data_IF_140880003389
#
_entry.id   IF_140880003389
#
_cell.length_a   1.000
_cell.length_b   1.000
_cell.length_c   1.000
_cell.angle_alpha   90.00
_cell.angle_beta   90.00
_cell.angle_gamma   90.00
#
_symmetry.space_group_name_H-M   'P 1'
#
loop_
_entity.id
_entity.type
_entity.pdbx_description
1 polymer ?
#
# COMPACT_ATOMS: atom_id res chain seq x y z
N UNK A 1 -28.06 56.37 -15.30
CA UNK A 1 -27.10 54.99 -14.74
C UNK A 1 -25.56 55.69 -14.11
N UNK A 2 -25.20 55.58 -13.25
CA UNK A 2 -24.23 55.33 -12.76
C UNK A 2 -23.12 53.73 -13.38
N UNK A 3 -22.44 53.53 -14.13
CA UNK A 3 -22.11 52.26 -14.61
C UNK A 3 -20.91 51.94 -13.36
N UNK A 4 -21.17 50.68 -12.97
CA UNK A 4 -20.42 49.75 -11.65
C UNK A 4 -19.25 49.29 -13.15
N UNK A 5 -17.85 50.40 -12.27
CA UNK A 5 -17.01 49.46 -12.73
C UNK A 5 -16.78 48.21 -12.21
N UNK A 6 -16.30 47.33 -13.07
CA UNK A 6 -16.26 45.70 -12.61
C UNK A 6 -14.40 45.69 -12.15
N UNK A 7 -13.97 45.55 -11.49
CA UNK A 7 -12.62 44.83 -11.18
C UNK A 7 -12.30 43.79 -11.54
N UNK A 8 -11.42 43.93 -12.28
CA UNK A 8 -10.58 42.58 -12.92
C UNK A 8 -9.57 41.90 -12.64
N UNK A 9 -9.07 40.90 -12.07
CA UNK A 9 -8.22 40.39 -11.46
C UNK A 9 -6.94 41.27 -12.04
N UNK A 10 -5.54 41.75 -11.29
CA UNK A 10 -4.48 42.01 -11.36
C UNK A 10 -3.76 41.00 -11.43
N UNK A 11 -2.62 41.51 -12.67
CA UNK A 11 -1.53 40.98 -13.13
C UNK A 11 -0.38 39.96 -12.10
N UNK A 12 -0.49 41.02 -10.93
CA UNK A 12 0.57 41.25 -9.55
C UNK A 12 -0.55 40.14 -8.97
N UNK A 13 -1.89 40.29 -8.54
CA UNK A 13 -2.40 38.88 -7.53
C UNK A 13 -2.52 37.74 -8.61
N UNK A 14 -2.07 37.32 -9.50
CA UNK A 14 -2.22 36.27 -10.65
C UNK A 14 -0.38 35.85 -10.17
N UNK A 15 0.64 36.78 -9.90
CA UNK A 15 1.98 36.40 -9.51
C UNK A 15 1.81 35.62 -8.52
N UNK A 16 1.41 36.56 -7.65
CA UNK A 16 1.29 36.06 -6.06
C UNK A 16 1.05 34.74 -5.97
N UNK A 17 -0.77 34.46 -6.46
CA UNK A 17 -1.55 33.40 -6.25
C UNK A 17 -0.38 32.78 -6.87
N UNK A 18 0.22 32.16 -8.04
CA UNK A 18 1.05 31.08 -8.67
C UNK A 18 1.95 30.82 -7.75
N UNK A 19 3.07 32.01 -7.18
CA UNK A 19 4.02 31.81 -6.36
C UNK A 19 3.87 31.05 -4.97
N UNK A 20 2.42 31.35 -4.01
CA UNK A 20 2.33 30.52 -3.26
C UNK A 20 1.70 29.26 -3.58
N UNK A 21 0.95 29.08 -4.45
CA UNK A 21 0.82 27.93 -5.42
C UNK A 21 1.88 26.87 -5.59
N UNK A 22 2.74 27.23 -6.11
CA UNK A 22 4.34 26.84 -6.82
C UNK A 22 4.89 26.23 -4.82
N UNK A 23 4.85 27.27 -3.82
CA UNK A 23 5.32 26.73 -3.04
C UNK A 23 5.05 26.15 -2.05
N UNK A 24 3.72 25.45 -1.57
CA UNK A 24 2.76 25.08 -1.06
C UNK A 24 2.97 23.44 -1.93
N UNK A 25 3.00 23.51 -3.28
CA UNK A 25 3.13 22.31 -3.98
C UNK A 25 4.37 21.82 -3.87
N UNK A 26 5.56 22.39 -3.54
CA UNK A 26 6.91 21.56 -3.06
C UNK A 26 6.91 21.01 -1.67
N UNK A 27 6.14 22.14 -0.56
CA UNK A 27 5.87 21.63 0.80
C UNK A 27 5.24 20.11 0.94
N UNK A 28 4.35 20.06 0.00
CA UNK A 28 3.13 18.81 0.05
C UNK A 28 4.00 18.04 -0.20
N UNK A 29 4.59 17.73 -1.47
CA UNK A 29 5.81 16.93 -1.93
C UNK A 29 6.45 16.12 -1.38
N UNK A 30 7.54 17.00 -1.03
CA UNK A 30 8.35 17.04 0.44
C UNK A 30 7.73 15.95 1.55
N UNK A 31 6.37 16.69 2.03
CA UNK A 31 6.07 15.70 3.23
C UNK A 31 5.31 14.29 3.20
N UNK A 32 4.69 13.99 2.09
CA UNK A 32 3.75 13.14 1.62
C UNK A 32 4.69 12.09 0.94
N UNK A 33 5.59 12.72 0.34
CA UNK A 33 6.21 11.28 -0.13
C UNK A 33 7.20 9.89 0.84
N UNK A 34 7.41 11.00 1.54
CA UNK A 34 8.16 9.39 2.34
C UNK A 34 7.22 9.06 3.26
N UNK A 35 6.07 10.11 3.62
CA UNK A 35 5.25 9.33 4.74
C UNK A 35 4.37 8.21 3.81
N UNK A 36 3.76 8.28 2.41
CA UNK A 36 3.80 6.91 1.88
C UNK A 36 4.75 5.92 1.70
N UNK A 37 6.30 6.09 1.78
CA UNK A 37 6.50 5.40 2.13
C UNK A 37 7.20 4.19 2.71
N UNK A 38 6.98 5.04 3.79
CA UNK A 38 6.88 4.52 5.41
C UNK A 38 5.44 3.66 5.49
N UNK A 39 4.76 4.08 5.30
CA UNK A 39 3.69 3.60 5.09
C UNK A 39 3.30 2.02 4.38
N UNK A 40 3.50 2.23 3.16
CA UNK A 40 3.98 1.12 2.27
C UNK A 40 4.87 0.26 3.19
N UNK A 41 5.74 0.00 3.88
CA UNK A 41 6.57 -0.58 4.73
C UNK A 41 6.34 -1.02 5.71
N UNK A 42 5.30 -0.43 6.22
CA UNK A 42 4.37 -0.84 7.74
C UNK A 42 3.55 -1.82 7.33
N UNK A 43 2.78 -2.00 5.83
CA UNK A 43 1.48 -2.51 5.54
C UNK A 43 2.16 -3.58 5.25
N UNK A 44 3.58 -3.87 4.68
CA UNK A 44 4.40 -5.02 4.23
C UNK A 44 4.93 -5.77 5.52
N UNK A 45 5.20 -4.99 6.25
CA UNK A 45 5.38 -5.36 7.46
C UNK A 45 3.90 -6.32 8.09
N UNK A 46 2.91 -5.95 8.20
CA UNK A 46 2.56 -6.25 9.09
C UNK A 46 1.50 -7.37 7.67
N UNK A 47 1.41 -7.27 6.69
CA UNK A 47 1.00 -8.49 5.76
C UNK A 47 1.70 -9.38 5.74
N UNK A 48 3.38 -9.52 5.68
CA UNK A 48 4.19 -10.66 6.71
C UNK A 48 4.01 -11.10 7.90
N UNK A 49 3.62 -10.33 9.37
CA UNK A 49 2.98 -10.98 10.25
C UNK A 49 1.79 -11.47 10.42
N UNK A 50 1.12 -11.47 9.11
CA UNK A 50 -0.18 -11.77 9.16
C UNK A 50 -0.06 -13.17 8.23
N UNK A 51 0.81 -13.02 7.58
CA UNK A 51 1.07 -14.27 6.75
C UNK A 51 1.73 -15.64 7.86
N UNK A 52 2.67 -15.12 8.78
CA UNK A 52 3.49 -15.97 9.53
C UNK A 52 2.22 -16.76 10.91
N UNK A 53 1.61 -15.62 10.59
CA UNK A 53 0.60 -16.01 11.90
C UNK A 53 -0.34 -17.11 11.30
N UNK A 54 -0.81 -17.31 9.69
CA UNK A 54 -1.73 -17.95 9.06
C UNK A 54 -0.82 -19.26 9.06
N UNK A 55 0.56 -19.03 8.69
CA UNK A 55 1.29 -20.20 8.25
C UNK A 55 1.78 -21.17 9.38
N UNK A 56 1.48 -20.76 10.35
CA UNK A 56 1.91 -21.43 12.08
C UNK A 56 0.65 -22.11 12.50
N UNK A 57 -0.82 -21.39 12.32
CA UNK A 57 -2.11 -21.78 12.59
C UNK A 57 -2.62 -23.28 11.54
N UNK A 58 -2.09 -23.11 10.07
CA UNK A 58 -1.73 -24.39 9.37
C UNK A 58 -1.29 -25.90 9.51
N UNK A 59 0.43 -25.44 10.60
CA UNK A 59 1.10 -26.03 11.03
C UNK A 59 0.12 -26.83 11.99
N UNK A 60 -0.06 -26.27 13.00
CA UNK A 60 -0.95 -26.64 13.93
C UNK A 60 -2.08 -27.54 13.69
N UNK A 61 -2.97 -26.85 12.54
CA UNK A 61 -3.86 -27.86 12.07
C UNK A 61 -3.69 -29.34 11.18
N UNK A 62 -2.27 -28.99 10.54
CA UNK A 62 -2.32 -29.82 9.27
C UNK A 62 -1.07 -30.48 9.74
N UNK A 63 0.14 -29.96 10.57
CA UNK A 63 1.06 -30.84 11.11
C UNK A 63 2.28 -30.93 10.19
N UNK A 64 2.27 -29.70 9.41
CA UNK A 64 3.00 -29.42 8.21
C UNK A 64 3.30 -27.83 7.90
N UNK A 65 4.44 -27.26 7.65
CA UNK A 65 4.09 -25.69 7.12
C UNK A 65 3.41 -26.10 5.12
N UNK A 66 2.63 -24.77 5.01
CA UNK A 66 1.92 -24.80 3.70
C UNK A 66 3.06 -24.66 3.16
N UNK A 67 3.43 -25.35 1.47
CA UNK A 67 3.97 -25.28 0.89
C UNK A 67 4.51 -23.45 -0.50
N UNK A 68 3.28 -23.25 0.18
CA UNK A 68 3.47 -21.51 -0.57
C UNK A 68 2.18 -20.80 -0.17
N UNK A 69 2.09 -19.70 -0.40
CA UNK A 69 1.31 -18.96 -0.28
C UNK A 69 -0.15 -19.08 -0.61
N UNK A 70 -0.51 -19.72 -1.92
CA UNK A 70 -1.72 -20.27 -2.37
C UNK A 70 -2.02 -21.42 -1.45
N UNK A 71 -1.27 -21.89 -1.33
CA UNK A 71 -1.23 -23.04 -0.05
C UNK A 71 -2.49 -22.83 1.18
N UNK A 72 -1.73 -21.08 1.43
CA UNK A 72 -2.55 -20.87 2.95
C UNK A 72 -4.31 -20.06 1.78
N UNK A 73 -4.05 -19.91 0.81
CA UNK A 73 -5.43 -19.21 -0.04
C UNK A 73 -6.38 -20.85 -0.57
N UNK A 74 -5.87 -21.75 -0.83
CA UNK A 74 -6.62 -22.51 -1.23
C UNK A 74 -7.28 -23.30 0.00
N UNK A 75 -6.77 -23.30 1.18
CA UNK A 75 -6.76 -24.02 2.63
C UNK A 75 -7.57 -23.47 2.98
N UNK A 76 -8.06 -21.86 2.71
CA UNK A 76 -8.72 -21.18 3.51
C UNK A 76 -8.69 -20.19 4.25
N UNK A 77 -7.21 -20.28 4.74
CA UNK A 77 -6.61 -18.68 5.91
C UNK A 77 -6.62 -18.02 5.45
N UNK A 78 -6.55 -17.82 4.22
CA UNK A 78 -6.59 -16.33 2.88
C UNK A 78 -7.84 -16.37 2.18
N UNK A 79 -8.29 -15.56 1.77
CA UNK A 79 -9.40 -15.12 0.77
C UNK A 79 -8.54 -15.71 -0.70
N UNK A 80 -9.32 -16.37 -1.25
CA UNK A 80 -9.09 -17.31 -2.48
C UNK A 80 -10.32 -17.14 -3.11
N UNK A 81 -11.67 -16.76 -3.29
CA UNK A 81 -12.54 -16.86 -3.93
C UNK A 81 -13.04 -16.25 -5.23
N UNK A 82 -12.08 -14.88 -5.10
CA UNK A 82 -12.50 -13.95 -6.20
C UNK A 82 -11.23 -14.18 -7.19
N UNK A 83 -11.92 -13.66 -8.37
CA UNK A 83 -10.69 -13.59 -9.40
C UNK A 83 -9.52 -12.56 -8.54
N UNK A 84 -9.90 -11.32 -8.24
CA UNK A 84 -8.66 -10.51 -7.70
C UNK A 84 -8.08 -10.73 -6.49
N UNK A 85 -8.87 -11.85 -5.46
CA UNK A 85 -8.00 -12.38 -4.07
C UNK A 85 -7.03 -13.22 -4.73
N UNK A 86 -7.49 -14.66 -5.92
CA UNK A 86 -6.50 -15.28 -6.40
C UNK A 86 -5.13 -14.23 -7.43
N UNK A 87 -5.49 -13.10 -7.21
CA UNK A 87 -4.24 -12.14 -8.34
C UNK A 87 -3.89 -11.73 -6.89
N UNK A 88 -4.45 -11.28 -6.18
CA UNK A 88 -3.39 -10.46 -4.72
C UNK A 88 -2.60 -12.16 -4.20
N UNK A 89 -2.74 -13.07 -4.20
CA UNK A 89 -2.27 -13.82 -3.57
C UNK A 89 -1.26 -14.53 -4.34
N UNK A 90 -1.18 -14.51 -5.51
CA UNK A 90 -0.25 -15.06 -6.59
C UNK A 90 0.58 -13.73 -6.41
N UNK A 91 0.40 -12.31 -6.66
CA UNK A 91 1.55 -11.20 -6.55
C UNK A 91 2.01 -11.34 -5.03
N UNK A 92 1.65 -11.93 -3.98
CA UNK A 92 2.53 -12.02 -2.45
C UNK A 92 3.61 -13.02 -2.83
N UNK A 93 3.38 -14.12 -3.94
CA UNK A 93 4.47 -14.94 -4.46
C UNK A 93 5.83 -14.16 -4.71
N UNK A 94 5.49 -13.38 -5.61
CA UNK A 94 6.73 -12.63 -6.38
C UNK A 94 7.09 -11.57 -5.05
N UNK A 95 6.18 -10.87 -4.35
CA UNK A 95 6.58 -9.87 -3.16
C UNK A 95 7.48 -10.10 -1.79
N UNK A 96 7.09 -11.63 -1.50
CA UNK A 96 7.63 -12.18 -0.41
C UNK A 96 8.37 -13.45 -0.86
N UNK A 97 9.86 -13.52 0.15
CA UNK A 97 10.18 -14.51 0.33
C UNK A 97 9.53 -15.45 1.13
N UNK A 98 9.63 -17.00 0.76
CA UNK A 98 8.80 -18.17 1.91
C UNK A 98 9.90 -18.94 1.77
N UNK A 99 9.87 -19.33 3.11
CA UNK A 99 10.63 -20.67 3.37
C UNK A 99 9.98 -21.82 3.81
N UNK A 100 9.56 -22.83 2.96
CA UNK A 100 8.53 -23.89 3.39
C UNK A 100 8.86 -24.83 4.41
N UNK A 101 10.44 -25.11 4.58
CA UNK A 101 10.78 -25.91 6.31
C UNK A 101 10.24 -25.28 7.04
N UNK A 102 10.52 -23.77 7.56
CA UNK A 102 10.25 -22.92 8.77
C UNK A 102 8.71 -22.45 8.49
N UNK A 103 8.21 -22.22 7.43
CA UNK A 103 6.67 -21.73 7.23
C UNK A 103 6.86 -19.99 7.32
N UNK A 104 8.24 -19.35 7.04
CA UNK A 104 8.27 -17.89 7.66
C UNK A 104 8.56 -17.15 5.76
N UNK A 105 7.40 -16.57 6.28
CA UNK A 105 7.58 -15.09 5.07
C UNK A 105 8.48 -14.05 5.26
N UNK A 106 9.26 -13.97 4.44
CA UNK A 106 10.14 -12.42 4.50
C UNK A 106 9.75 -11.27 3.79
N UNK A 107 9.78 -10.03 3.63
CA UNK A 107 10.82 -9.13 2.67
C UNK A 107 11.51 -9.32 1.69
N UNK A 108 11.56 -8.91 0.97
CA UNK A 108 12.71 -8.95 -0.69
C UNK A 108 13.64 -7.99 0.05
#
# INVERSE_FOLDING_TARGET
MKRQKKSGFSLLEVIAAVVILAVVAAATVATVAPMRAKSEDKLQDQEVATLNAMAQTYFLEVGRFPQSVTTLGSSGYLPYTTTDERRRVAAMRTKYDYVPTTGVFAKK
#
